data_IF_969528423056
#
_entry.id   IF_969528423056
#
_cell.length_a   1.000
_cell.length_b   1.000
_cell.length_c   1.000
_cell.angle_alpha   90.00
_cell.angle_beta   90.00
_cell.angle_gamma   90.00
#
_symmetry.space_group_name_H-M   'P 1'
#
loop_
_entity.id
_entity.type
_entity.pdbx_description
1 polymer ?
#
# COMPACT_ATOMS: atom_id res chain seq x y z
N UNK A 1 -1.84 1.54 -22.17
CA UNK A 1 -2.76 1.78 -21.11
C UNK A 1 -1.22 1.62 -19.77
N UNK A 2 -1.53 2.51 -18.93
CA UNK A 2 -0.40 3.03 -17.85
C UNK A 2 -0.92 2.49 -16.68
N UNK A 3 -0.43 0.68 -16.17
CA UNK A 3 -0.40 -0.11 -14.88
C UNK A 3 0.71 0.67 -13.65
N UNK A 4 -0.32 0.90 -12.70
CA UNK A 4 -0.01 1.19 -11.29
C UNK A 4 0.06 0.13 -10.20
N UNK A 5 0.82 -0.22 -9.58
CA UNK A 5 0.94 -0.59 -7.98
C UNK A 5 0.40 0.42 -6.92
N UNK A 6 0.15 -0.10 -6.11
CA UNK A 6 -0.65 0.15 -5.04
C UNK A 6 0.24 -0.05 -3.79
N UNK A 7 0.73 0.67 -3.10
CA UNK A 7 1.50 0.88 -1.82
C UNK A 7 0.89 1.01 -0.37
N UNK A 8 0.56 0.64 0.62
CA UNK A 8 -0.12 0.80 1.88
C UNK A 8 0.70 0.37 3.00
N UNK A 9 0.53 1.56 3.89
CA UNK A 9 1.18 1.27 5.13
C UNK A 9 0.94 2.24 6.25
N UNK A 10 0.85 1.50 7.86
CA UNK A 10 0.19 2.44 8.56
C UNK A 10 2.00 1.99 9.52
N UNK A 11 1.80 2.88 10.56
CA UNK A 11 2.58 2.47 11.33
C UNK A 11 2.47 1.72 12.88
N UNK A 12 1.15 2.05 13.35
CA UNK A 12 0.61 1.10 14.42
C UNK A 12 -0.94 1.33 14.41
N UNK A 13 -1.39 0.14 14.10
CA UNK A 13 -2.77 -0.54 14.01
C UNK A 13 -2.95 -1.15 15.59
N UNK A 14 -3.58 -0.38 16.67
CA UNK A 14 -3.74 -1.01 17.70
C UNK A 14 -4.83 -1.64 17.98
N UNK A 15 -5.99 -1.46 17.03
CA UNK A 15 -7.08 -2.46 17.03
C UNK A 15 -7.00 -3.51 16.41
N UNK A 16 -5.78 -3.55 15.16
CA UNK A 16 -5.67 -4.77 14.49
C UNK A 16 -6.73 -4.71 13.21
N UNK A 17 -7.54 -3.87 12.73
CA UNK A 17 -8.63 -3.43 11.77
C UNK A 17 -8.29 -3.63 10.62
N UNK A 18 -7.10 -3.37 10.37
CA UNK A 18 -6.63 -2.49 8.97
C UNK A 18 -7.32 -1.25 8.57
N UNK A 19 -7.97 -0.50 9.10
CA UNK A 19 -8.68 0.75 8.85
C UNK A 19 -8.14 2.07 7.84
N UNK A 20 -6.86 1.93 8.44
CA UNK A 20 -5.77 2.57 8.08
C UNK A 20 -5.64 2.41 6.72
N UNK A 21 -4.76 1.88 6.45
CA UNK A 21 -4.44 0.85 5.00
C UNK A 21 -5.90 0.84 3.83
N UNK A 22 -6.74 -0.16 4.53
CA UNK A 22 -8.10 0.03 3.77
C UNK A 22 -8.64 1.80 3.72
N UNK A 23 -8.09 2.96 3.99
CA UNK A 23 -8.71 3.83 3.68
C UNK A 23 -7.42 4.37 2.41
N UNK A 24 -6.19 4.34 2.79
CA UNK A 24 -4.92 4.60 1.92
C UNK A 24 -5.18 3.87 0.22
N UNK A 25 -5.88 2.78 0.76
CA UNK A 25 -5.96 1.58 -0.43
C UNK A 25 -7.03 2.52 -1.81
N UNK A 26 -8.43 2.76 -1.40
CA UNK A 26 -9.20 3.24 -1.35
C UNK A 26 -8.42 4.76 -2.12
N UNK A 27 -8.52 5.62 -1.38
CA UNK A 27 -7.81 7.17 -2.39
C UNK A 27 -6.90 7.00 -3.13
N UNK A 28 -5.81 5.28 -3.25
CA UNK A 28 -4.78 5.44 -4.05
C UNK A 28 -5.80 4.88 -5.45
N UNK A 29 -6.96 3.69 -5.17
CA UNK A 29 -7.71 3.92 -6.25
C UNK A 29 -8.56 4.79 -6.79
N UNK A 30 -9.27 5.99 -6.42
CA UNK A 30 -9.91 6.97 -7.26
C UNK A 30 -9.02 7.37 -7.80
N UNK A 31 -7.36 7.61 -7.10
CA UNK A 31 -6.47 8.48 -8.45
C UNK A 31 -6.39 7.50 -9.67
N UNK A 32 -5.93 6.65 -9.19
CA UNK A 32 -5.80 5.50 -10.69
C UNK A 32 -7.03 5.91 -11.71
N UNK A 33 -8.40 5.27 -11.01
CA UNK A 33 -9.80 5.66 -11.69
C UNK A 33 -9.39 7.26 -12.30
N UNK A 34 -9.52 8.41 -11.58
CA UNK A 34 -9.29 9.57 -12.55
C UNK A 34 -8.24 10.18 -13.24
N UNK A 35 -7.27 9.34 -13.21
CA UNK A 35 -6.00 9.28 -14.43
C UNK A 35 -6.22 8.16 -15.17
N UNK A 36 -7.17 7.37 -15.36
CA UNK A 36 -7.40 6.15 -16.37
C UNK A 36 -6.60 5.08 -16.08
N UNK A 37 -5.93 4.94 -15.14
CA UNK A 37 -4.77 3.98 -14.81
C UNK A 37 -5.24 2.28 -14.21
N UNK A 38 -4.69 1.42 -14.74
CA UNK A 38 -5.23 -0.08 -14.34
C UNK A 38 -4.29 -0.22 -12.98
N UNK A 39 -5.49 -0.51 -12.11
CA UNK A 39 -4.92 -0.99 -10.71
C UNK A 39 -4.03 -1.93 -10.49
N UNK A 40 -2.92 -2.42 -10.57
CA UNK A 40 -1.50 -3.89 -10.69
C UNK A 40 -2.18 -4.52 -9.22
N UNK A 41 -1.00 -5.05 -8.60
CA UNK A 41 -0.60 -5.46 -7.36
C UNK A 41 -0.99 -4.30 -6.55
N UNK A 42 -1.61 -4.84 -5.11
CA UNK A 42 -1.88 -4.10 -4.52
C UNK A 42 -0.54 -4.51 -2.99
N UNK A 43 0.32 -3.96 -2.45
CA UNK A 43 1.21 -4.19 -1.30
C UNK A 43 0.48 -3.24 0.26
N UNK A 44 0.74 -4.64 1.16
CA UNK A 44 0.34 -4.00 2.34
C UNK A 44 1.13 -4.36 3.36
N UNK A 45 1.47 -3.26 4.62
CA UNK A 45 2.34 -3.30 5.63
C UNK A 45 1.58 -2.69 6.62
N UNK A 46 0.65 -3.56 7.70
CA UNK A 46 -0.10 -2.84 8.33
C UNK A 46 0.66 -2.80 9.78
N UNK A 47 0.39 -2.52 10.51
CA UNK A 47 1.14 -2.02 11.79
C UNK A 47 2.99 -2.46 11.68
N UNK A 48 3.35 -1.96 10.69
CA UNK A 48 4.90 -2.01 10.05
C UNK A 48 5.11 0.07 10.40
N UNK A 49 6.55 0.19 11.18
CA UNK A 49 6.87 1.55 11.62
C UNK A 49 7.97 1.65 10.03
N UNK A 50 7.97 2.65 9.54
CA UNK A 50 8.87 2.96 8.62
C UNK A 50 10.33 3.93 9.21
N UNK A 51 10.37 4.16 10.35
CA UNK A 51 11.06 4.80 11.29
C UNK A 51 12.20 3.38 12.16
N UNK A 52 11.51 2.51 12.75
CA UNK A 52 12.30 1.49 12.93
C UNK A 52 12.68 0.85 11.79
N UNK A 53 14.05 -0.18 12.25
CA UNK A 53 14.14 -1.01 10.88
C UNK A 53 13.77 -2.44 10.94
N UNK A 54 12.39 -2.04 11.10
CA UNK A 54 11.48 -3.12 10.85
C UNK A 54 11.09 -3.53 9.21
N UNK A 55 11.54 -4.85 8.89
CA UNK A 55 11.39 -5.38 7.72
C UNK A 55 9.96 -4.71 7.08
N UNK A 56 10.13 -4.37 5.54
CA UNK A 56 8.77 -4.07 5.18
C UNK A 56 8.34 -4.78 4.29
N UNK A 57 8.08 -5.90 4.17
CA UNK A 57 8.22 -7.63 3.29
C UNK A 57 7.00 -6.70 2.12
N UNK A 58 5.75 -6.08 2.08
CA UNK A 58 5.44 -5.62 1.11
C UNK A 58 6.19 -4.80 0.15
N UNK A 59 6.40 -3.82 0.74
CA UNK A 59 7.94 -2.56 0.14
C UNK A 59 8.94 -3.33 -0.48
N UNK A 60 9.49 -4.43 -0.13
CA UNK A 60 10.52 -5.13 -0.46
C UNK A 60 10.00 -6.27 -1.82
N UNK A 61 8.79 -7.09 -1.89
CA UNK A 61 7.93 -7.28 -2.64
C UNK A 61 7.48 -6.61 -3.95
N UNK A 62 7.49 -5.24 -3.62
CA UNK A 62 7.23 -3.85 -4.97
C UNK A 62 8.32 -3.95 -5.41
N UNK A 63 9.34 -3.85 -4.67
CA UNK A 63 11.03 -2.97 -5.26
C UNK A 63 11.59 -4.32 -5.88
N UNK A 64 11.10 -5.70 -5.57
CA UNK A 64 11.82 -7.09 -6.59
C UNK A 64 10.64 -7.16 -7.92
N UNK A 65 9.43 -6.36 -8.11
CA UNK A 65 8.61 -6.65 -8.76
C UNK A 65 8.08 -5.18 -10.20
N UNK A 66 8.92 -4.25 -9.57
CA UNK A 66 8.77 -3.18 -10.50
C UNK A 66 10.23 -2.99 -11.65
#
# INVERSE_FOLDING_TARGET
MTTAAIYCRISRDTAGEALGVARQEADCREVCERRGWVVGEVFVDNDVSAYSKKRRPAYERLCEGI
#
